data_IF_209184689309
#
_entry.id   IF_209184689309
#
_cell.length_a   1.000
_cell.length_b   1.000
_cell.length_c   1.000
_cell.angle_alpha   90.00
_cell.angle_beta   90.00
_cell.angle_gamma   90.00
#
_symmetry.space_group_name_H-M   'P 1'
#
loop_
_entity.id
_entity.type
_entity.pdbx_description
1 polymer ?
#
# COMPACT_ATOMS: atom_id res chain seq x y z
N UNK A 1 -7.52 -7.93 -22.29
CA UNK A 1 -7.63 -6.73 -21.10
C UNK A 1 -6.52 -6.74 -20.90
N UNK A 2 -5.11 -6.03 -20.90
CA UNK A 2 -4.22 -5.89 -19.90
C UNK A 2 -3.63 -5.18 -18.55
N UNK A 3 -4.05 -5.77 -17.73
CA UNK A 3 -4.08 -4.25 -16.22
C UNK A 3 -2.56 -4.54 -15.67
N UNK A 4 -1.60 -3.51 -15.99
CA UNK A 4 -0.57 -3.13 -15.11
C UNK A 4 -0.48 -1.85 -13.97
N UNK A 5 -1.46 -2.07 -13.44
CA UNK A 5 -1.45 -1.10 -12.41
C UNK A 5 -1.97 -2.04 -10.86
N UNK A 6 -1.55 -3.24 -10.36
CA UNK A 6 -1.32 -3.27 -9.85
C UNK A 6 -1.23 -2.99 -8.25
N UNK A 7 -0.34 -1.87 -8.37
CA UNK A 7 -0.68 -0.50 -7.40
C UNK A 7 -1.34 -0.21 -6.90
N UNK A 8 -2.35 0.39 -8.34
CA UNK A 8 -3.86 0.73 -7.54
C UNK A 8 -5.11 -0.30 -6.68
N UNK A 9 -4.87 -1.52 -7.74
CA UNK A 9 -5.94 -2.28 -7.02
C UNK A 9 -5.54 -3.78 -7.67
N UNK A 10 -5.84 -4.91 -6.93
CA UNK A 10 -5.72 -5.70 -7.54
C UNK A 10 -7.37 -6.24 -8.41
N UNK A 11 -6.96 -6.45 -9.58
CA UNK A 11 -8.58 -6.55 -10.89
C UNK A 11 -9.01 -8.02 -10.50
N UNK A 12 -8.71 -8.74 -9.72
CA UNK A 12 -9.22 -10.20 -9.72
C UNK A 12 -9.90 -10.13 -7.89
N UNK A 13 -11.52 -10.38 -7.60
CA UNK A 13 -10.99 -11.24 -6.28
C UNK A 13 -11.08 -12.23 -5.90
N UNK A 14 -10.05 -12.65 -5.13
CA UNK A 14 -9.45 -13.83 -5.05
C UNK A 14 -10.10 -14.13 -3.50
N UNK A 15 -10.53 -13.04 -2.96
CA UNK A 15 -10.91 -13.85 -1.13
C UNK A 15 -12.39 -12.65 -1.20
N UNK A 16 -13.19 -13.64 -0.82
CA UNK A 16 -14.49 -12.87 -0.57
C UNK A 16 -15.44 -13.05 0.46
N UNK A 17 -16.38 -12.72 1.32
CA UNK A 17 -17.49 -13.27 2.26
C UNK A 17 -17.83 -14.25 2.19
N UNK A 18 -18.25 -14.41 0.38
CA UNK A 18 -18.65 -15.80 -0.35
C UNK A 18 -18.71 -17.22 0.14
N UNK A 19 -17.31 -16.91 0.37
CA UNK A 19 -16.25 -18.07 0.49
C UNK A 19 -16.57 -18.64 2.22
N UNK A 20 -17.24 -18.31 2.68
CA UNK A 20 -17.26 -18.33 4.01
C UNK A 20 -19.49 -18.22 5.04
N UNK A 21 -19.56 -19.15 5.29
CA UNK A 21 -20.84 -19.54 5.53
C UNK A 21 -20.95 -19.18 6.92
N UNK A 22 -22.13 -19.54 7.51
CA UNK A 22 -22.54 -20.00 9.01
C UNK A 22 -23.02 -19.16 10.25
N UNK A 23 -22.23 -17.87 9.83
CA UNK A 23 -22.00 -16.31 10.58
C UNK A 23 -23.33 -15.00 10.24
N UNK A 24 -24.62 -16.01 11.45
CA UNK A 24 -25.73 -14.76 11.41
C UNK A 24 -25.56 -13.84 11.97
N UNK A 25 -25.06 -14.16 13.58
CA UNK A 25 -25.47 -13.24 14.58
C UNK A 25 -24.93 -11.83 14.09
N UNK A 26 -25.17 -10.92 14.71
CA UNK A 26 -24.13 -9.37 15.34
C UNK A 26 -23.29 -9.67 16.27
N UNK A 27 -22.10 -9.68 15.87
CA UNK A 27 -21.01 -10.40 17.15
C UNK A 27 -20.88 -9.45 18.70
N UNK A 28 -21.56 -8.03 18.42
CA UNK A 28 -22.03 -7.19 19.48
C UNK A 28 -23.11 -7.75 20.49
N UNK A 29 -23.80 -8.06 19.62
CA UNK A 29 -24.91 -9.04 21.25
C UNK A 29 -24.40 -10.18 21.32
N UNK A 30 -25.24 -10.15 23.01
CA UNK A 30 -24.56 -10.52 24.25
C UNK A 30 -24.30 -12.45 23.62
N UNK A 31 -25.44 -12.74 22.66
CA UNK A 31 -25.59 -14.19 22.62
C UNK A 31 -24.57 -14.62 21.94
N UNK A 32 -23.49 -13.76 20.83
CA UNK A 32 -22.89 -13.70 19.58
C UNK A 32 -21.44 -14.95 20.11
N UNK A 33 -21.54 -15.35 20.93
CA UNK A 33 -20.15 -15.92 21.45
C UNK A 33 -19.39 -16.86 20.04
N UNK A 34 -19.80 -17.29 18.82
CA UNK A 34 -19.52 -17.69 18.18
C UNK A 34 -18.61 -16.96 16.91
N UNK A 35 -19.59 -16.10 16.88
CA UNK A 35 -19.06 -14.62 16.35
C UNK A 35 -18.19 -14.35 16.23
N UNK A 36 -18.15 -14.00 18.06
CA UNK A 36 -17.18 -12.91 18.90
C UNK A 36 -15.19 -14.23 19.01
N UNK A 37 -15.72 -15.43 18.88
CA UNK A 37 -14.67 -16.36 18.87
C UNK A 37 -13.87 -16.02 17.46
N UNK A 38 -14.47 -16.36 16.43
CA UNK A 38 -13.97 -16.22 15.19
C UNK A 38 -13.32 -15.03 14.77
N UNK A 39 -14.03 -13.96 15.09
CA UNK A 39 -13.50 -12.46 15.12
C UNK A 39 -11.78 -12.39 16.19
N UNK A 40 -12.11 -12.89 17.73
CA UNK A 40 -10.61 -13.18 18.26
C UNK A 40 -10.30 -14.41 17.85
N UNK A 41 -10.13 -15.20 16.93
CA UNK A 41 -9.13 -16.37 16.01
C UNK A 41 -8.81 -15.64 15.15
N UNK A 42 -9.66 -14.76 14.42
CA UNK A 42 -8.87 -13.99 12.81
C UNK A 42 -7.90 -12.95 13.31
N UNK A 43 -8.39 -12.34 14.50
CA UNK A 43 -7.40 -11.05 15.21
C UNK A 43 -6.11 -12.12 15.81
N UNK A 44 -5.75 -13.25 16.23
CA UNK A 44 -4.77 -13.89 16.26
C UNK A 44 -4.07 -14.15 15.14
N UNK A 45 -4.65 -14.59 13.66
CA UNK A 45 -4.41 -15.03 12.79
C UNK A 45 -3.54 -13.79 11.56
N UNK A 46 -4.13 -12.55 11.64
CA UNK A 46 -3.53 -11.97 11.67
C UNK A 46 -2.03 -11.57 11.93
N UNK A 47 -2.39 -11.23 13.47
CA UNK A 47 -0.93 -10.93 14.20
C UNK A 47 0.22 -12.07 14.14
N UNK A 48 -0.09 -13.45 14.13
CA UNK A 48 1.17 -14.11 13.41
C UNK A 48 1.17 -14.04 12.30
N UNK A 49 0.60 -13.98 11.19
CA UNK A 49 0.57 -13.55 10.03
C UNK A 49 1.75 -12.53 9.51
N UNK A 50 1.32 -11.14 10.24
CA UNK A 50 2.21 -9.52 10.35
C UNK A 50 3.56 -9.90 11.27
N UNK A 51 3.33 -10.92 12.16
CA UNK A 51 4.65 -10.98 12.77
C UNK A 51 4.92 -10.13 14.17
N UNK A 52 3.21 -10.00 14.57
CA UNK A 52 3.73 -9.14 16.22
C UNK A 52 2.74 -10.22 16.84
N UNK A 53 3.27 -9.86 18.27
CA UNK A 53 2.43 -10.85 19.53
C UNK A 53 1.41 -9.82 20.17
N UNK A 54 1.20 -8.70 20.51
CA UNK A 54 0.45 -8.28 20.92
C UNK A 54 -0.75 -6.88 20.24
N UNK A 55 -1.38 -6.45 20.98
CA UNK A 55 -2.19 -5.27 20.63
C UNK A 55 -3.44 -5.78 19.71
N UNK A 56 -4.24 -5.46 19.10
CA UNK A 56 -5.10 -5.18 18.63
C UNK A 56 -5.32 -4.75 17.14
N UNK A 57 -6.41 -6.14 16.66
CA UNK A 57 -6.82 -5.60 14.94
C UNK A 57 -8.15 -4.77 14.70
N UNK A 58 -8.25 -3.81 14.14
CA UNK A 58 -9.44 -3.14 14.31
C UNK A 58 -9.57 -3.49 12.57
N UNK A 59 -10.93 -3.37 11.69
CA UNK A 59 -11.08 -3.17 10.37
C UNK A 59 -12.18 -1.89 10.02
N UNK A 60 -11.75 -1.83 8.80
CA UNK A 60 -12.07 -0.95 8.29
C UNK A 60 -12.55 -1.10 6.46
N UNK A 61 -13.30 -0.38 6.14
CA UNK A 61 -13.44 -0.30 4.56
C UNK A 61 -12.50 -0.32 3.52
N UNK A 62 -11.11 0.90 4.04
CA UNK A 62 -10.37 1.18 2.85
C UNK A 62 -9.69 1.76 4.09
N UNK A 63 -8.11 1.98 3.67
CA UNK A 63 -7.04 2.02 4.47
C UNK A 63 -7.39 3.72 4.40
N UNK A 64 -7.72 3.84 3.47
CA UNK A 64 -8.22 5.89 4.12
C UNK A 64 -8.94 5.89 5.42
N UNK A 65 -10.22 5.16 5.08
CA UNK A 65 -10.89 5.11 6.67
C UNK A 65 -9.85 4.85 7.89
N UNK A 66 -9.20 3.93 7.66
CA UNK A 66 -8.22 3.31 8.65
C UNK A 66 -7.39 4.66 9.56
N UNK A 67 -6.80 5.51 8.26
CA UNK A 67 -5.74 6.77 9.23
C UNK A 67 -6.35 7.83 8.96
N UNK A 68 -7.57 8.07 8.66
CA UNK A 68 -8.95 9.12 9.18
C UNK A 68 -9.56 8.58 10.47
N UNK A 69 -9.71 7.38 10.55
CA UNK A 69 -9.65 7.34 12.19
C UNK A 69 -9.19 7.83 13.06
N UNK A 70 -7.75 7.13 12.66
CA UNK A 70 -6.92 7.18 13.64
C UNK A 70 -6.25 8.54 13.81
N UNK A 71 -6.02 9.30 12.85
CA UNK A 71 -5.95 11.04 12.84
C UNK A 71 -6.87 11.34 13.87
N UNK A 72 -8.01 11.19 13.30
CA UNK A 72 -9.01 11.67 14.18
C UNK A 72 -9.35 11.59 16.05
N UNK A 73 -8.89 10.46 16.07
CA UNK A 73 -8.92 9.94 17.50
C UNK A 73 -7.69 10.59 18.44
N UNK A 74 -6.45 10.71 17.20
CA UNK A 74 -5.58 11.50 17.99
C UNK A 74 -5.13 13.05 17.79
N UNK A 75 -6.49 13.64 17.50
CA UNK A 75 -6.35 15.52 17.62
C UNK A 75 -6.69 15.87 18.72
N UNK A 76 -6.31 15.41 19.32
CA UNK A 76 -6.21 16.43 20.65
C UNK A 76 -5.17 17.64 19.96
N UNK A 77 -5.81 18.83 20.67
CA UNK A 77 -5.24 19.90 19.75
C UNK A 77 -3.58 20.73 20.23
N UNK A 78 -3.17 19.06 21.39
CA UNK A 78 -1.40 19.49 21.08
C UNK A 78 -0.67 18.71 20.12
N UNK A 79 -1.27 17.43 20.09
CA UNK A 79 -0.30 16.26 18.96
C UNK A 79 -0.01 16.88 18.13
N UNK A 80 1.15 16.64 17.63
CA UNK A 80 1.79 17.11 16.51
C UNK A 80 2.99 15.43 15.44
N UNK A 81 1.41 15.87 14.63
CA UNK A 81 1.74 14.23 13.49
C UNK A 81 3.24 15.08 12.19
N UNK A 82 4.14 13.74 12.17
CA UNK A 82 4.84 14.27 10.66
C UNK A 82 4.31 12.88 9.89
N UNK A 83 4.92 13.64 8.66
CA UNK A 83 4.63 12.36 7.67
C UNK A 83 6.66 12.61 7.05
N UNK A 84 6.79 10.97 5.79
CA UNK A 84 7.46 11.13 5.24
C UNK A 84 7.14 11.93 3.51
N UNK A 85 7.91 12.53 2.63
CA UNK A 85 7.38 13.05 1.83
C UNK A 85 6.99 12.01 0.36
N UNK A 86 7.27 11.11 0.86
CA UNK A 86 6.26 10.22 -0.35
C UNK A 86 5.20 9.97 0.24
N UNK A 87 4.37 9.96 1.37
CA UNK A 87 3.48 9.61 1.21
C UNK A 87 2.45 9.45 0.74
N UNK A 88 1.04 8.84 0.61
CA UNK A 88 -0.01 8.60 -0.02
C UNK A 88 -0.90 9.73 0.23
N UNK A 89 -1.85 10.41 -0.26
CA UNK A 89 -2.16 11.50 -0.39
C UNK A 89 -3.38 11.73 1.00
N UNK A 90 -3.95 10.06 1.13
CA UNK A 90 -5.06 9.62 2.12
C UNK A 90 -4.34 10.05 3.73
N UNK A 91 -2.76 9.68 3.47
CA UNK A 91 -1.71 9.92 4.97
C UNK A 91 -1.56 11.27 5.21
N UNK A 92 -2.36 12.66 4.61
CA UNK A 92 -2.14 13.43 4.25
C UNK A 92 -3.30 14.88 4.80
N UNK A 93 -4.43 14.16 4.13
CA UNK A 93 -5.62 15.05 4.72
C UNK A 93 -5.57 15.47 6.11
N UNK A 94 -5.78 14.80 6.92
CA UNK A 94 -5.68 14.99 8.19
C UNK A 94 -4.57 15.75 9.12
N UNK A 95 -3.39 15.71 8.79
CA UNK A 95 -2.24 16.43 9.20
C UNK A 95 -2.12 17.66 9.43
N UNK A 96 -2.64 18.31 10.19
CA UNK A 96 -2.85 19.91 10.76
C UNK A 96 -1.93 20.75 11.53
N UNK A 97 -0.94 19.71 11.61
CA UNK A 97 0.10 20.32 12.52
C UNK A 97 1.49 19.81 11.97
N UNK A 98 2.32 20.29 11.31
CA UNK A 98 3.64 19.84 11.13
C UNK A 98 4.66 20.80 11.84
N UNK A 99 5.40 20.06 12.86
CA UNK A 99 6.50 20.58 13.74
C UNK A 99 8.06 21.02 12.80
N UNK A 100 8.50 22.18 13.26
CA UNK A 100 9.61 22.86 12.83
C UNK A 100 10.67 21.22 13.10
N UNK A 101 10.78 20.29 14.20
CA UNK A 101 11.96 19.32 14.51
C UNK A 101 10.89 17.92 14.53
N UNK A 102 11.66 17.13 13.46
CA UNK A 102 11.36 15.36 13.97
C UNK A 102 11.33 15.09 15.32
N UNK A 103 12.19 15.77 16.03
CA UNK A 103 12.45 15.39 17.33
C UNK A 103 11.17 15.62 18.34
N UNK A 104 10.31 16.36 18.10
CA UNK A 104 9.12 16.85 18.84
C UNK A 104 7.94 16.11 18.26
N UNK A 105 7.74 15.44 17.49
CA UNK A 105 6.97 14.60 17.05
C UNK A 105 5.82 13.56 18.14
N UNK A 106 5.09 13.86 18.11
CA UNK A 106 4.01 12.65 18.83
C UNK A 106 3.83 11.58 18.02
N UNK A 107 3.14 11.61 17.06
CA UNK A 107 3.39 10.76 15.89
C UNK A 107 4.24 10.57 14.69
N UNK A 108 4.30 9.81 13.96
CA UNK A 108 5.16 9.65 12.95
C UNK A 108 4.70 9.08 11.68
N UNK A 109 4.18 8.97 10.29
CA UNK A 109 3.55 8.30 9.60
C UNK A 109 4.62 7.86 8.10
N UNK A 110 4.97 6.95 7.89
CA UNK A 110 5.96 6.69 6.81
C UNK A 110 5.12 4.99 6.19
N UNK A 111 5.02 4.98 4.41
CA UNK A 111 5.02 3.95 3.93
C UNK A 111 6.41 3.19 4.26
N UNK A 112 6.03 1.61 4.15
CA UNK A 112 7.21 0.46 4.05
C UNK A 112 7.33 0.74 2.54
N UNK A 113 6.68 0.55 1.60
CA UNK A 113 6.95 0.99 0.42
C UNK A 113 6.49 1.90 0.00
N UNK A 114 7.39 2.27 -1.42
CA UNK A 114 6.59 3.22 -2.09
C UNK A 114 5.55 2.92 -3.16
N UNK A 115 4.24 3.54 -3.27
CA UNK A 115 3.23 2.88 -4.28
C UNK A 115 3.54 3.27 -5.29
N UNK A 116 4.65 4.58 -5.92
CA UNK A 116 4.94 5.04 -7.18
C UNK A 116 5.80 4.10 -7.74
N UNK A 117 7.01 4.46 -6.73
CA UNK A 117 8.59 3.83 -7.57
C UNK A 117 8.92 2.39 -6.87
N UNK A 118 7.69 1.93 -5.89
CA UNK A 118 8.42 0.76 -5.56
C UNK A 118 9.30 0.35 -4.40
N UNK A 119 10.47 1.62 -3.68
CA UNK A 119 11.26 1.82 -3.07
C UNK A 119 10.84 1.02 -2.29
N UNK A 120 11.53 -0.10 -1.28
CA UNK A 120 11.28 -0.43 0.47
C UNK A 120 11.87 0.01 0.92
N UNK A 121 11.40 1.07 2.02
CA UNK A 121 12.03 1.56 3.46
C UNK A 121 12.90 0.96 4.60
N UNK A 122 13.67 1.11 5.04
CA UNK A 122 13.70 0.35 6.27
C UNK A 122 13.42 1.02 7.57
N UNK A 123 12.56 0.50 7.99
CA UNK A 123 11.83 0.95 8.88
C UNK A 123 11.97 1.06 10.42
N UNK A 124 13.65 0.19 10.70
CA UNK A 124 14.35 0.14 11.86
C UNK A 124 15.16 1.85 11.34
N UNK A 125 15.91 1.78 10.57
CA UNK A 125 16.66 3.23 10.27
C UNK A 125 15.76 4.37 10.43
N UNK A 126 14.28 4.03 10.11
CA UNK A 126 13.07 5.13 10.21
C UNK A 126 13.26 5.47 12.01
N UNK A 127 12.87 3.99 12.61
CA UNK A 127 12.24 4.37 14.14
C UNK A 127 13.19 4.83 14.42
N UNK A 128 14.73 4.54 14.15
CA UNK A 128 16.25 4.90 14.53
C UNK A 128 16.20 6.26 14.99
N UNK A 129 15.40 6.74 14.09
CA UNK A 129 15.78 8.76 13.90
C UNK A 129 14.65 8.91 14.52
N UNK A 130 13.28 8.77 15.07
CA UNK A 130 12.52 9.17 16.05
C UNK A 130 12.80 9.42 17.96
N UNK A 131 12.22 9.97 18.22
CA UNK A 131 12.05 9.82 19.60
C UNK A 131 11.21 8.65 20.05
N UNK A 132 11.67 7.94 21.18
CA UNK A 132 11.50 6.98 21.78
C UNK A 132 9.78 7.08 21.95
N UNK A 133 9.12 8.16 22.35
CA UNK A 133 7.75 9.12 22.64
C UNK A 133 7.04 8.79 21.58
N UNK A 134 7.69 8.80 20.19
CA UNK A 134 6.91 8.94 18.97
C UNK A 134 6.34 7.82 18.20
N UNK A 135 5.31 7.80 18.63
CA UNK A 135 4.49 6.39 17.66
C UNK A 135 4.92 6.29 16.13
N UNK A 136 5.26 5.63 15.70
CA UNK A 136 5.53 4.75 13.76
C UNK A 136 4.41 4.55 13.62
N UNK A 137 3.37 4.88 12.90
CA UNK A 137 2.59 4.51 11.92
C UNK A 137 3.17 3.85 10.62
N UNK A 138 2.73 2.98 10.47
CA UNK A 138 3.07 2.39 8.95
C UNK A 138 2.29 2.04 7.97
N UNK A 139 2.15 2.84 6.53
CA UNK A 139 1.48 2.47 5.88
C UNK A 139 2.19 1.14 5.04
N UNK A 140 1.54 0.53 4.80
CA UNK A 140 1.85 -1.01 4.37
C UNK A 140 1.02 -1.86 3.02
N UNK A 141 0.55 -0.38 2.93
CA UNK A 141 -0.71 -0.45 1.14
C UNK A 141 0.05 -0.85 0.35
N UNK A 142 0.88 -0.36 -0.37
CA UNK A 142 1.57 -0.72 -1.05
C UNK A 142 2.46 -2.24 -1.29
N UNK A 143 3.09 -1.96 0.02
CA UNK A 143 4.02 -3.63 -0.17
C UNK A 143 3.53 -5.11 0.35
N UNK A 144 2.44 -5.23 0.55
CA UNK A 144 1.62 -6.08 1.20
C UNK A 144 1.19 -7.10 -0.52
N UNK A 145 1.39 -8.01 0.06
CA UNK A 145 1.45 -9.63 -1.26
C UNK A 145 2.55 -9.44 -2.43
N UNK A 146 3.33 -7.72 -2.34
CA UNK A 146 4.42 -7.53 -2.97
C UNK A 146 5.67 -7.12 -2.60
N UNK A 147 5.74 -7.16 -1.51
CA UNK A 147 7.26 -7.79 -0.45
C UNK A 147 6.94 -8.15 0.72
N UNK A 148 8.65 -8.63 1.32
CA UNK A 148 8.57 -9.34 2.18
C UNK A 148 8.29 -8.52 3.60
N UNK A 149 7.09 -8.55 4.17
CA UNK A 149 6.80 -7.50 5.85
C UNK A 149 8.65 -7.95 6.59
N UNK A 150 9.35 -6.70 6.85
CA UNK A 150 10.15 -6.93 7.90
C UNK A 150 9.89 -7.45 9.33
N UNK A 151 10.87 -8.23 9.72
CA UNK A 151 10.65 -9.04 10.81
C UNK A 151 10.54 -7.87 12.23
N UNK A 152 10.11 -8.36 13.48
CA UNK A 152 10.56 -7.47 14.21
C UNK A 152 9.42 -6.59 14.51
N UNK A 153 8.05 -6.42 13.40
CA UNK A 153 7.56 -4.96 13.63
C UNK A 153 6.72 -4.64 14.80
N UNK A 154 6.58 -5.60 15.95
CA UNK A 154 6.31 -5.11 17.62
C UNK A 154 7.22 -4.45 17.66
N UNK A 155 8.04 -4.41 17.66
CA UNK A 155 9.41 -3.44 18.18
C UNK A 155 9.59 -1.69 17.17
N UNK A 156 9.13 -2.03 16.42
CA UNK A 156 9.18 -1.17 15.15
C UNK A 156 7.59 0.01 15.11
N UNK A 157 7.37 -0.23 15.16
CA UNK A 157 6.11 -0.01 14.59
C UNK A 157 4.85 0.22 16.04
N UNK A 158 4.03 1.35 15.99
CA UNK A 158 3.25 1.40 16.60
C UNK A 158 1.75 1.11 16.28
N UNK A 159 1.34 1.05 14.86
CA UNK A 159 0.67 1.06 14.29
C UNK A 159 0.49 0.22 12.40
N UNK A 160 0.39 -0.24 11.97
CA UNK A 160 0.35 -0.70 10.75
C UNK A 160 -0.85 -1.35 10.28
N UNK A 161 -1.51 -0.55 8.65
CA UNK A 161 -2.16 -0.82 8.15
C UNK A 161 -2.24 -0.66 7.08
N UNK A 162 -3.71 -1.25 5.90
CA UNK A 162 -3.38 -2.00 4.67
C UNK A 162 -4.62 -1.73 3.84
N UNK A 163 -4.88 -2.29 2.76
CA UNK A 163 -5.70 -2.05 2.13
C UNK A 163 -6.04 -3.16 1.24
N UNK A 164 -7.15 -3.96 1.86
CA UNK A 164 -7.45 -5.74 1.21
C UNK A 164 -7.66 -5.73 -0.46
N UNK A 165 -8.63 -4.47 -1.06
CA UNK A 165 -8.26 -4.62 -2.30
C UNK A 165 -7.30 -4.74 -3.16
N UNK A 166 -6.13 -4.47 -2.66
CA UNK A 166 -5.06 -4.66 -3.29
C UNK A 166 -4.54 -5.76 -3.55
N UNK A 167 -4.91 -6.75 -2.30
CA UNK A 167 -4.30 -8.16 -2.03
C UNK A 167 -5.44 -8.88 -2.59
N UNK A 168 -6.84 -8.58 -3.52
CA UNK A 168 -8.02 -9.48 -4.18
C UNK A 168 -8.83 -9.76 -2.72
N UNK A 169 -8.90 -8.61 -1.86
CA UNK A 169 -10.02 -8.90 -1.15
C UNK A 169 -10.57 -7.12 -0.51
N UNK A 170 -11.74 -6.97 -1.95
CA UNK A 170 -12.24 -5.71 -1.69
C UNK A 170 -13.22 -5.16 -0.34
N UNK A 171 -13.87 -6.22 0.38
CA UNK A 171 -14.47 -5.66 1.22
C UNK A 171 -14.09 -4.98 3.03
N UNK A 172 -13.22 -5.82 2.99
CA UNK A 172 -12.65 -4.85 4.28
C UNK A 172 -10.65 -4.62 4.16
N UNK A 173 -10.87 -3.98 5.12
CA UNK A 173 -9.15 -3.15 5.35
C UNK A 173 -8.77 -3.71 6.76
N UNK A 174 -7.68 -3.29 7.41
CA UNK A 174 -7.56 -3.88 8.48
C UNK A 174 -5.97 -2.41 9.13
N UNK A 175 -6.33 -2.03 10.36
CA UNK A 175 -5.08 -1.73 11.44
C UNK A 175 -4.46 -2.13 12.22
N UNK A 176 -3.66 -3.03 12.29
CA UNK A 176 -2.99 -3.32 13.99
C UNK A 176 -2.61 -2.00 14.57
N UNK A 177 -2.54 -2.00 15.50
CA UNK A 177 -2.17 -1.24 17.22
C UNK A 177 -1.42 -1.98 18.04
N UNK A 178 -0.10 -1.44 18.69
CA UNK A 178 0.41 -1.79 19.62
C UNK A 178 -0.36 -2.06 20.49
N UNK A 179 0.02 -2.66 21.73
CA UNK A 179 -0.77 -2.85 23.18
C UNK A 179 -0.65 -0.91 23.75
N UNK A 180 0.60 -0.72 23.55
CA UNK A 180 1.32 0.72 23.93
C UNK A 180 0.23 2.04 23.16
N UNK A 181 -0.20 1.61 21.88
CA UNK A 181 -1.25 2.45 21.36
C UNK A 181 -2.88 2.16 21.65
N UNK A 182 -3.06 0.87 22.42
CA UNK A 182 -4.33 0.27 22.50
C UNK A 182 -4.60 1.30 23.50
N UNK A 183 -3.39 0.60 24.82
CA UNK A 183 -3.49 1.64 26.17
C UNK A 183 -4.00 3.06 26.15
N UNK A 184 -3.03 3.91 24.97
CA UNK A 184 -3.59 5.28 24.96
C UNK A 184 -4.31 5.67 24.52
N UNK A 185 -5.40 4.69 23.37
CA UNK A 185 -6.25 5.09 22.80
C UNK A 185 -7.77 4.62 23.68
N UNK A 186 -7.51 3.83 24.76
CA UNK A 186 -8.47 3.78 25.94
C UNK A 186 -9.13 2.56 25.67
N UNK A 187 -8.11 1.14 24.65
CA UNK A 187 -9.28 -0.03 24.38
C UNK A 187 -9.44 -0.91 25.77
N UNK A 188 -10.62 -1.20 25.12
CA UNK A 188 -11.64 -2.18 26.40
C UNK A 188 -11.20 -3.42 26.42
N UNK A 189 -11.42 -4.35 27.07
CA UNK A 189 -10.89 -5.49 27.82
C UNK A 189 -12.01 -6.33 26.78
N UNK A 190 -13.25 -5.98 25.93
CA UNK A 190 -13.97 -7.04 24.95
C UNK A 190 -14.17 -6.70 23.68
N UNK A 191 -14.10 -7.76 22.92
CA UNK A 191 -13.77 -7.27 21.44
C UNK A 191 -14.84 -6.71 20.69
N UNK A 192 -15.97 -6.81 21.54
CA UNK A 192 -17.08 -6.03 20.90
C UNK A 192 -16.77 -4.65 20.60
N UNK A 193 -17.20 -3.82 19.47
CA UNK A 193 -17.29 -2.86 18.96
C UNK A 193 -15.90 -2.43 19.30
N UNK A 194 -15.31 -3.48 18.62
CA UNK A 194 -13.76 -3.45 17.92
C UNK A 194 -12.73 -3.20 19.43
N UNK A 195 -12.83 -4.12 19.98
CA UNK A 195 -12.10 -3.17 21.54
C UNK A 195 -12.86 -1.93 22.19
N UNK A 196 -13.73 -1.36 21.64
CA UNK A 196 -14.53 -0.35 21.97
C UNK A 196 -13.90 0.60 21.39
N UNK A 197 -13.11 0.43 20.41
CA UNK A 197 -12.65 1.58 19.76
C UNK A 197 -12.68 2.00 18.64
N UNK A 198 -14.10 1.45 17.90
CA UNK A 198 -14.56 1.35 16.79
C UNK A 198 -16.03 0.62 16.61
N UNK A 199 -16.45 1.70 16.33
CA UNK A 199 -18.29 1.07 16.13
C UNK A 199 -18.82 1.06 14.98
N UNK A 200 -19.58 -0.08 15.08
CA UNK A 200 -20.27 -0.81 13.98
C UNK A 200 -20.02 -2.29 14.06
N UNK A 201 -21.51 -3.08 13.13
CA UNK A 201 -21.27 -4.40 13.40
C UNK A 201 -20.38 -4.93 12.12
N UNK A 202 -19.33 -5.93 12.60
CA UNK A 202 -18.40 -6.24 11.71
C UNK A 202 -19.22 -7.38 11.16
N UNK A 203 -19.30 -7.46 9.78
CA UNK A 203 -19.38 -9.21 8.99
C UNK A 203 -18.31 -10.35 9.22
N UNK A 204 -18.78 -11.15 10.02
CA UNK A 204 -17.41 -11.90 10.38
C UNK A 204 -16.88 -13.01 8.91
N UNK A 205 -18.41 -12.89 8.00
CA UNK A 205 -17.51 -14.00 6.90
C UNK A 205 -16.65 -13.00 5.97
N UNK A 206 -16.80 -11.75 6.09
CA UNK A 206 -15.68 -10.59 5.45
C UNK A 206 -14.35 -10.39 6.48
N UNK A 207 -14.63 -10.61 7.40
CA UNK A 207 -13.19 -10.54 8.46
C UNK A 207 -12.52 -12.01 8.15
N UNK A 208 -13.44 -13.00 7.87
CA UNK A 208 -12.54 -14.21 7.11
C UNK A 208 -12.03 -14.04 6.28
N UNK A 209 -12.60 -13.66 5.37
CA UNK A 209 -12.07 -13.03 3.55
C UNK A 209 -10.51 -12.62 3.76
N UNK A 210 -10.53 -11.72 4.68
CA UNK A 210 -9.81 -10.91 4.80
C UNK A 210 -8.76 -11.19 5.22
N UNK A 211 -8.84 -12.07 6.71
CA UNK A 211 -7.81 -12.54 7.07
C UNK A 211 -7.00 -13.71 6.44
N UNK A 212 -7.79 -14.40 5.51
CA UNK A 212 -7.06 -15.40 4.65
C UNK A 212 -6.43 -14.48 3.44
N UNK A 213 -6.72 -13.28 3.04
CA UNK A 213 -6.32 -12.87 1.89
C UNK A 213 -4.53 -11.76 2.45
N UNK A 214 -4.29 -11.95 4.18
CA UNK A 214 -3.48 -11.59 4.78
C UNK A 214 -2.71 -12.50 4.76
N UNK A 215 -3.17 -13.81 5.66
CA UNK A 215 -1.75 -14.88 5.64
C UNK A 215 -1.40 -14.86 4.08
N UNK A 216 -2.55 -15.03 3.18
CA UNK A 216 -1.73 -15.55 1.71
C UNK A 216 -0.68 -14.17 1.35
N UNK A 217 -1.30 -12.59 1.58
CA UNK A 217 0.10 -11.81 1.23
C UNK A 217 1.23 -12.09 1.94
N UNK A 218 1.24 -12.66 3.39
CA UNK A 218 2.47 -12.28 3.73
C UNK A 218 3.16 -13.76 3.73
N UNK A 219 2.58 -14.65 2.97
CA UNK A 219 3.47 -15.71 2.62
C UNK A 219 3.90 -15.86 0.91
N UNK A 220 3.08 -14.91 0.80
CA UNK A 220 3.43 -14.77 -0.81
C UNK A 220 3.86 -13.80 -1.72
N UNK A 221 4.54 -13.02 -0.54
CA UNK A 221 5.11 -11.57 -0.81
C UNK A 221 6.54 -11.35 -1.71
N UNK A 222 7.16 -12.78 -1.44
CA UNK A 222 8.40 -12.79 -1.94
C UNK A 222 7.99 -13.39 -3.28
N UNK A 223 7.59 -14.46 -3.54
CA UNK A 223 7.37 -15.26 -4.36
C UNK A 223 6.42 -14.49 -5.86
N UNK A 224 6.25 -13.12 -5.09
CA UNK A 224 5.16 -12.05 -5.87
C UNK A 224 6.34 -11.22 -6.64
N UNK A 225 6.87 -10.76 -5.68
CA UNK A 225 8.00 -10.07 -5.91
C UNK A 225 8.96 -10.74 -6.83
N UNK A 226 9.51 -11.65 -6.83
CA UNK A 226 10.23 -12.61 -7.89
C UNK A 226 10.08 -12.91 -9.15
N UNK A 227 8.44 -13.14 -9.36
CA UNK A 227 7.77 -13.53 -10.42
C UNK A 227 7.71 -11.91 -11.35
N UNK A 228 7.68 -11.04 -10.63
CA UNK A 228 7.54 -9.44 -10.94
C UNK A 228 8.90 -9.28 -11.88
N UNK A 229 10.38 -9.79 -11.23
CA UNK A 229 11.46 -9.78 -11.90
C UNK A 229 11.42 -9.99 -13.39
N UNK A 230 10.84 -10.94 -13.86
CA UNK A 230 10.99 -11.56 -15.30
C UNK A 230 10.22 -10.47 -16.39
N UNK A 231 9.26 -10.15 -15.72
CA UNK A 231 8.24 -8.87 -16.83
C UNK A 231 8.94 -7.19 -16.26
N UNK A 232 9.83 -7.40 -15.55
CA UNK A 232 10.17 -5.89 -15.22
C UNK A 232 11.47 -5.96 -16.46
N UNK A 233 12.28 -6.97 -16.64
CA UNK A 233 13.62 -6.91 -17.28
C UNK A 233 12.82 -7.00 -18.76
N UNK A 234 12.02 -7.91 -19.09
CA UNK A 234 11.71 -8.32 -20.71
C UNK A 234 11.33 -6.62 -20.80
N UNK A 235 10.27 -6.00 -19.94
CA UNK A 235 9.82 -4.44 -19.91
C UNK A 235 10.84 -3.30 -20.70
N UNK A 236 12.01 -3.49 -19.91
CA UNK A 236 13.28 -2.79 -20.14
C UNK A 236 14.04 -3.05 -21.75
N UNK A 237 14.35 -4.71 -21.54
CA UNK A 237 14.77 -4.51 -22.85
C UNK A 237 13.98 -4.46 -23.90
N UNK A 238 12.68 -4.58 -24.04
CA UNK A 238 11.70 -4.10 -25.22
C UNK A 238 11.77 -2.89 -25.78
N UNK A 239 11.97 -1.84 -24.97
CA UNK A 239 11.69 -0.75 -24.64
C UNK A 239 13.38 0.07 -25.12
N UNK A 240 14.25 -0.79 -25.00
CA UNK A 240 15.57 -0.50 -25.48
C UNK A 240 15.66 -1.08 -27.01
N UNK A 241 15.02 -2.40 -27.73
CA UNK A 241 15.09 -2.73 -28.77
C UNK A 241 14.22 -1.40 -29.93
N UNK A 242 13.21 -1.02 -28.83
CA UNK A 242 12.52 -0.43 -29.79
C UNK A 242 12.79 1.39 -29.56
N UNK A 243 14.04 1.72 -29.18
CA UNK A 243 14.71 2.96 -29.07
C UNK A 243 14.06 3.95 -28.88
N UNK A 244 13.25 3.39 -27.37
CA UNK A 244 12.35 4.25 -26.60
C UNK A 244 13.33 4.59 -25.43
N UNK A 245 13.69 5.82 -25.64
CA UNK A 245 14.56 6.58 -24.34
C UNK A 245 13.57 6.53 -23.16
N UNK A 246 14.00 5.69 -22.06
CA UNK A 246 13.44 5.63 -20.71
C UNK A 246 14.51 5.52 -19.96
N UNK A 247 14.07 6.15 -18.32
CA UNK A 247 14.78 5.87 -16.86
C UNK A 247 13.86 5.42 -15.78
N UNK A 248 14.28 4.91 -15.30
CA UNK A 248 13.68 4.33 -13.62
C UNK A 248 13.99 5.32 -13.32
N UNK A 249 12.90 6.33 -12.33
CA UNK A 249 12.92 7.12 -11.09
C UNK A 249 13.77 6.82 -10.11
N UNK A 250 13.66 5.72 -9.48
CA UNK A 250 15.02 5.00 -8.99
C UNK A 250 15.95 4.31 -9.70
N UNK A 251 17.27 4.88 -9.95
CA UNK A 251 18.34 4.13 -10.44
C UNK A 251 18.69 3.15 -9.83
N UNK A 252 18.60 1.46 -10.33
CA UNK A 252 18.52 0.17 -9.98
C UNK A 252 20.17 -0.30 -9.73
N UNK A 253 20.97 0.77 -10.22
CA UNK A 253 22.60 0.78 -10.25
C UNK A 253 22.79 0.45 -8.56
N UNK A 254 22.08 1.34 -7.93
CA UNK A 254 23.00 1.07 -6.16
C UNK A 254 22.51 0.14 -5.36
N UNK A 255 21.79 -0.63 -6.34
CA UNK A 255 20.84 -2.48 -5.42
C UNK A 255 21.88 -2.81 -4.53
N UNK A 256 22.93 -2.66 -4.92
CA UNK A 256 24.77 -3.63 -4.01
C UNK A 256 24.46 -2.92 -2.62
N UNK A 257 24.19 -1.38 -2.20
CA UNK A 257 24.97 -1.12 -1.25
C UNK A 257 23.54 -0.77 -0.27
N UNK A 258 22.51 -0.37 -0.19
CA UNK A 258 21.49 0.30 0.85
C UNK A 258 19.90 0.37 0.26
N UNK A 259 19.28 0.53 -0.73
CA UNK A 259 18.31 0.94 -1.11
C UNK A 259 17.69 -1.12 -1.78
N UNK A 260 16.50 -0.98 -0.89
CA UNK A 260 15.74 -2.14 -1.59
C UNK A 260 14.45 -1.53 -2.16
N UNK A 261 14.24 -2.29 -3.44
CA UNK A 261 12.84 -2.36 -4.12
C UNK A 261 11.92 -3.22 -4.65
N UNK A 262 10.77 -3.29 -4.63
CA UNK A 262 10.22 -4.56 -5.40
C UNK A 262 9.96 -3.99 -6.66
N UNK A 263 10.29 -5.40 -7.68
CA UNK A 263 9.71 -5.36 -9.24
C UNK A 263 8.70 -5.20 -9.41
N UNK A 264 7.76 -5.31 -8.47
CA UNK A 264 6.55 -5.69 -8.58
C UNK A 264 5.58 -4.37 -8.56
N UNK A 265 6.58 -2.86 -8.50
CA UNK A 265 5.95 -1.58 -8.77
C UNK A 265 6.77 -1.02 -9.59
N UNK A 266 6.78 -0.45 -10.41
CA UNK A 266 8.22 0.51 -11.11
C UNK A 266 7.75 2.03 -11.94
N UNK A 267 8.33 2.61 -11.29
CA UNK A 267 7.89 3.91 -12.04
C UNK A 267 8.88 4.22 -12.95
N UNK A 268 8.40 4.67 -14.10
CA UNK A 268 9.51 4.80 -15.60
C UNK A 268 9.50 6.11 -16.23
N UNK A 269 10.23 6.76 -16.26
CA UNK A 269 10.15 7.55 -17.42
C UNK A 269 10.37 7.71 -18.98
N UNK A 270 9.61 8.43 -19.42
CA UNK A 270 9.65 8.07 -20.92
C UNK A 270 10.14 9.20 -21.72
N UNK A 271 10.91 9.54 -22.09
CA UNK A 271 11.77 10.47 -22.63
C UNK A 271 10.85 11.39 -23.32
N UNK A 272 10.71 12.64 -23.15
CA UNK A 272 9.30 13.59 -24.47
C UNK A 272 7.89 12.53 -24.42
N UNK A 273 7.62 12.10 -23.34
CA UNK A 273 6.38 11.21 -23.55
C UNK A 273 5.40 12.20 -22.59
N UNK A 274 4.33 12.24 -23.26
CA UNK A 274 3.07 12.88 -21.84
C UNK A 274 2.66 11.78 -21.05
N UNK A 275 2.29 11.60 -19.97
CA UNK A 275 2.19 9.95 -19.54
C UNK A 275 0.56 10.14 -19.52
N UNK A 276 -0.27 11.21 -19.05
CA UNK A 276 -1.66 11.54 -19.41
C UNK A 276 -1.86 10.82 -20.66
N UNK A 277 -1.45 11.55 -21.55
CA UNK A 277 -1.79 11.04 -23.41
C UNK A 277 -1.80 9.82 -23.35
N UNK A 278 -0.11 9.24 -22.87
CA UNK A 278 -0.22 7.79 -23.40
C UNK A 278 -1.21 6.91 -22.37
N UNK A 279 -1.44 7.26 -20.99
CA UNK A 279 -2.45 6.53 -20.10
C UNK A 279 -3.52 6.41 -20.71
N UNK A 280 -3.95 7.30 -21.96
CA UNK A 280 -5.76 7.62 -22.31
C UNK A 280 -5.70 6.57 -23.55
N UNK A 281 -4.41 7.11 -24.59
CA UNK A 281 -4.10 5.95 -25.60
C UNK A 281 -4.26 4.33 -25.38
N UNK A 282 -3.23 3.54 -24.30
CA UNK A 282 -3.07 2.79 -23.95
C UNK A 282 -4.29 2.20 -23.64
N UNK A 283 -5.18 2.57 -22.53
CA UNK A 283 -6.44 2.58 -22.17
C UNK A 283 -7.39 2.78 -22.74
N UNK A 284 -7.50 3.35 -24.09
CA UNK A 284 -8.12 2.89 -25.18
C UNK A 284 -8.16 1.58 -26.15
N UNK A 285 -6.96 1.23 -25.55
CA UNK A 285 -6.30 -0.16 -26.56
C UNK A 285 -6.86 -1.57 -25.33
N UNK A 286 -7.39 -1.14 -24.06
CA UNK A 286 -7.17 -2.45 -23.17
C UNK A 286 -6.24 -2.71 -22.70
N UNK A 287 -5.28 -1.83 -22.29
CA UNK A 287 -3.94 -1.48 -21.81
C UNK A 287 -3.93 -0.35 -20.34
N UNK A 288 -3.82 -0.62 -19.51
CA UNK A 288 -4.25 -0.24 -18.40
C UNK A 288 -2.76 -0.23 -17.40
N UNK A 289 -2.08 1.22 -17.26
CA UNK A 289 -1.30 1.73 -16.49
C UNK A 289 -1.58 2.87 -14.97
N UNK A 290 -0.66 2.83 -14.17
CA UNK A 290 -0.88 4.10 -13.56
C UNK A 290 -0.15 4.99 -14.14
N UNK A 291 -0.20 6.63 -13.56
CA UNK A 291 0.45 7.74 -14.02
C UNK A 291 1.95 8.39 -12.78
N UNK A 292 2.34 8.99 -12.52
CA UNK A 292 3.52 8.95 -12.34
C UNK A 292 2.93 9.97 -10.66
N UNK A 293 2.34 10.59 -11.15
CA UNK A 293 0.99 11.62 -9.75
C UNK A 293 0.29 10.48 -8.85
N UNK A 294 -0.31 10.99 -8.31
CA UNK A 294 -1.18 10.21 -7.31
C UNK A 294 -1.86 8.82 -8.00
N UNK A 295 -2.11 8.00 -7.90
CA UNK A 295 -3.02 6.81 -8.36
C UNK A 295 -4.28 6.55 -7.91
N UNK A 296 -5.39 8.27 -7.65
CA UNK A 296 -6.27 8.46 -7.45
C UNK A 296 -6.46 9.34 -7.66
N UNK A 297 -5.89 10.97 -8.03
CA UNK A 297 -5.97 12.05 -7.98
C UNK A 297 -6.13 12.54 -9.57
N UNK A 298 -7.25 13.33 -9.65
CA UNK A 298 -7.82 13.84 -10.67
C UNK A 298 -6.71 15.45 -10.65
N UNK A 299 -5.91 15.77 -9.46
CA UNK A 299 -4.88 16.31 -9.65
C UNK A 299 -3.34 16.26 -9.99
N UNK A 300 -3.07 16.52 -10.97
CA UNK A 300 -1.47 16.59 -11.26
C UNK A 300 -0.51 16.48 -10.00
N UNK A 301 -0.49 16.22 -9.01
CA UNK A 301 0.45 16.84 -8.01
C UNK A 301 1.35 15.36 -8.14
N UNK A 302 2.55 16.05 -8.74
CA UNK A 302 3.84 15.64 -9.03
C UNK A 302 4.64 14.91 -7.55
N UNK A 303 4.25 15.39 -6.23
CA UNK A 303 4.57 15.49 -4.86
C UNK A 303 5.73 14.77 -4.46
N UNK A 304 5.23 13.52 -4.64
CA UNK A 304 6.02 12.02 -4.52
C UNK A 304 7.44 12.29 -5.07
N UNK A 305 7.55 11.97 -6.56
CA UNK A 305 7.95 12.47 -7.45
C UNK A 305 9.17 13.54 -7.45
N UNK A 306 8.88 15.05 -7.44
CA UNK A 306 9.50 16.23 -6.92
C UNK A 306 10.35 15.64 -5.88
N UNK A 307 9.75 14.79 -4.63
CA UNK A 307 10.89 14.36 -2.86
C UNK A 307 12.15 13.52 -4.10
N UNK A 308 11.88 13.16 -4.98
CA UNK A 308 13.05 12.45 -5.73
C UNK A 308 13.15 12.85 -6.82
N UNK A 309 13.47 14.45 -6.90
CA UNK A 309 14.49 15.38 -7.37
C UNK A 309 13.55 15.61 -9.00
N UNK A 310 12.53 15.17 -9.61
CA UNK A 310 12.68 15.66 -10.71
C UNK A 310 12.03 17.03 -10.72
N UNK A 311 12.07 17.40 -12.12
CA UNK A 311 10.68 18.55 -12.30
C UNK A 311 9.68 18.40 -12.67
N UNK A 312 8.53 19.23 -12.45
CA UNK A 312 7.26 18.88 -12.72
C UNK A 312 7.10 17.87 -14.45
N UNK A 313 7.92 18.93 -15.32
CA UNK A 313 8.13 18.64 -17.10
C UNK A 313 8.37 17.30 -16.63
N UNK A 314 9.61 16.51 -16.17
CA UNK A 314 9.94 15.01 -15.98
C UNK A 314 9.13 14.31 -15.43
N UNK A 315 8.54 14.89 -14.79
CA UNK A 315 7.48 13.93 -13.79
C UNK A 315 6.20 14.03 -14.35
N UNK A 316 5.48 14.48 -15.53
CA UNK A 316 4.51 14.53 -16.31
C UNK A 316 4.83 13.50 -17.48
N UNK A 317 6.40 12.84 -17.38
CA UNK A 317 6.82 11.87 -18.53
C UNK A 317 6.76 10.67 -17.94
N UNK A 318 6.39 9.98 -16.39
CA UNK A 318 6.62 9.26 -15.76
C UNK A 318 5.01 8.49 -15.77
N UNK A 319 5.30 6.98 -15.96
CA UNK A 319 4.57 5.91 -16.16
C UNK A 319 4.34 5.71 -15.13
N UNK A 320 3.00 4.62 -14.16
CA UNK A 320 3.73 3.74 -13.45
C UNK A 320 3.04 2.15 -14.11
N UNK A 321 4.38 1.44 -13.79
CA UNK A 321 3.53 -0.13 -14.05
C UNK A 321 4.50 -0.72 -13.35
N UNK A 322 2.75 -1.50 -13.12
CA UNK A 322 2.65 -2.26 -11.82
C UNK A 322 2.63 -3.70 -12.16
N UNK A 323 3.05 -4.99 -11.31
CA UNK A 323 2.74 -6.50 -12.05
C UNK A 323 2.11 -7.02 -10.45
N UNK A 324 1.50 -7.96 -11.13
CA UNK A 324 0.78 -9.17 -10.54
C UNK A 324 1.16 -10.78 -10.51
N UNK A 325 0.67 -11.49 -9.89
CA UNK A 325 0.49 -13.35 -10.31
C UNK A 325 0.59 -13.38 -11.52
N UNK A 326 -0.98 -12.91 -11.99
CA UNK A 326 -1.49 -12.50 -12.84
C UNK A 326 -0.51 -12.35 -14.10
N UNK A 327 0.33 -11.03 -14.09
CA UNK A 327 0.88 -10.53 -15.08
C UNK A 327 1.85 -11.38 -16.08
N UNK A 328 1.91 -11.78 -17.49
CA UNK A 328 1.86 -12.48 -18.42
C UNK A 328 3.23 -11.79 -19.36
N UNK A 329 3.93 -12.72 -19.97
CA UNK A 329 4.71 -11.90 -21.17
C UNK A 329 4.53 -11.27 -22.14
N UNK A 330 3.28 -11.43 -22.75
CA UNK A 330 2.09 -10.93 -23.84
C UNK A 330 1.78 -9.96 -23.42
N UNK A 331 1.65 -9.59 -21.87
CA UNK A 331 1.08 -8.19 -21.16
C UNK A 331 2.12 -7.24 -21.51
N UNK A 332 3.72 -7.54 -21.87
CA UNK A 332 4.87 -6.74 -21.00
C UNK A 332 4.34 -6.42 -23.36
N UNK A 333 4.83 -7.15 -23.85
CA UNK A 333 4.71 -7.09 -25.32
C UNK A 333 3.68 -6.16 -25.90
N UNK A 334 2.60 -6.44 -25.40
CA UNK A 334 1.11 -5.49 -25.69
C UNK A 334 1.73 -3.93 -25.01
N UNK A 335 2.23 -3.89 -23.56
CA UNK A 335 2.11 -2.80 -23.25
C UNK A 335 3.73 -2.07 -24.19
N UNK A 336 4.50 -2.39 -24.67
CA UNK A 336 5.37 -1.94 -25.27
C UNK A 336 5.52 -1.72 -26.76
N UNK A 337 4.61 -2.20 -27.57
CA UNK A 337 4.50 -2.14 -28.76
C UNK A 337 2.92 -1.21 -28.76
N UNK A 338 2.05 -0.60 -27.94
CA UNK A 338 1.45 0.09 -27.56
C UNK A 338 1.82 1.89 -27.44
N UNK A 339 2.95 1.62 -26.31
CA UNK A 339 3.95 2.66 -26.48
C UNK A 339 4.80 3.24 -27.82
N UNK A 340 5.32 2.17 -28.19
CA UNK A 340 5.94 2.24 -29.65
C UNK A 340 4.90 3.11 -30.58
N UNK A 341 3.63 2.38 -30.74
CA UNK A 341 2.45 3.06 -31.67
C UNK A 341 2.16 4.07 -31.61
N UNK A 342 1.92 4.65 -30.12
CA UNK A 342 1.93 6.00 -29.02
C UNK A 342 3.07 7.13 -30.15
N UNK A 343 4.13 6.45 -30.18
CA UNK A 343 5.55 7.41 -30.19
C UNK A 343 5.64 7.31 -31.97
N UNK A 344 5.14 6.66 -32.75
CA UNK A 344 4.63 6.82 -33.98
C UNK A 344 4.34 7.53 -34.48
N UNK A 345 2.86 7.60 -33.72
CA UNK A 345 1.40 8.53 -34.09
C UNK A 345 1.63 9.80 -34.07
N UNK A 346 2.57 9.82 -32.62
CA UNK A 346 2.15 11.50 -31.80
C UNK A 346 3.21 12.14 -32.45
N UNK A 347 4.69 11.25 -32.00
CA UNK A 347 5.98 12.38 -31.49
C UNK A 347 7.00 12.05 -32.60
N UNK A 348 6.85 12.84 -33.94
CA UNK A 348 7.97 12.96 -34.97
C UNK A 348 9.02 13.39 -34.73
#
# INVERSE_FOLDING_TARGET
MVFLDYASTCPIVKFSSKQHDGFHCNPNAAYAYTERKALMDCEERIKAAIGVKGGHVLYFRCATEAIDWLLHETDNWNDTWGHSPYEHDACLFGIRRLPDKLMSLDFYIHQWVNHITGEIFDLKIIRSQLSKTCKLIVDATAGFGKAKLPSGLDNIADALFMSGHKIGCPELSFMWLSDTLCEWLGAAKDIRNQWGLHHGSLSVASVLALTDAVEWACENGDRVDGHSVRPYVQMNDLLDKARIEHYDVIEHHDVLEHQMFTCSINAIRLNGINADALQQFLASRGIYVGVGGSACSAAHDYRVLRAYGLTDGEASEVIRVSFGDETTASDIDALVEGIKEYKETFIV
#
